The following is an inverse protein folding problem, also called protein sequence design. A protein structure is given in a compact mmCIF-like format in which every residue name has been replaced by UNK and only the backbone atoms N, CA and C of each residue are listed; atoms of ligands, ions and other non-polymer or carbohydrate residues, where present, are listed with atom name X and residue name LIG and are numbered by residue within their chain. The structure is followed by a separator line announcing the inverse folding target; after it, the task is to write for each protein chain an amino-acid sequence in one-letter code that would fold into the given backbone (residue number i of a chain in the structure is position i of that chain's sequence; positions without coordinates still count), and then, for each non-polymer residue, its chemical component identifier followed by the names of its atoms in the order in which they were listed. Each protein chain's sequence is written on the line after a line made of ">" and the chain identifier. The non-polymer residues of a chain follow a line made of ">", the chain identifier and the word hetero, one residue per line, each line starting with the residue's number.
data_IF_638293188955
#
_entry.id   IF_638293188955
#
_cell.length_a   1.000
_cell.length_b   1.000
_cell.length_c   1.000
_cell.angle_alpha   90.00
_cell.angle_beta   90.00
_cell.angle_gamma   90.00
#
_symmetry.space_group_name_H-M   'P 1'
#
loop_
_entity.id
_entity.type
_entity.pdbx_description
1 polymer ?
#
# COMPACT_ATOMS: atom_id res chain seq x y z
N UNK A 1 -56.93 5.05 -19.50
CA UNK A 1 -55.51 5.28 -20.32
C UNK A 1 -54.61 6.07 -19.32
N UNK A 2 -53.66 5.27 -19.12
CA UNK A 2 -52.60 6.45 -18.79
C UNK A 2 -51.90 6.38 -17.52
N UNK A 3 -51.42 5.46 -16.74
CA UNK A 3 -50.42 5.06 -15.88
C UNK A 3 -49.25 4.52 -15.90
N UNK A 4 -48.61 3.72 -16.94
CA UNK A 4 -48.23 2.91 -16.70
C UNK A 4 -46.25 3.26 -17.90
N UNK A 5 -45.85 4.69 -17.99
CA UNK A 5 -45.29 4.34 -18.57
C UNK A 5 -44.01 5.59 -17.70
N UNK A 6 -44.16 5.72 -16.51
CA UNK A 6 -43.33 6.31 -15.73
C UNK A 6 -42.73 5.61 -14.97
N UNK A 7 -42.92 3.75 -14.74
CA UNK A 7 -42.40 2.88 -14.03
C UNK A 7 -40.65 2.48 -14.68
N UNK A 8 -41.02 2.53 -15.90
CA UNK A 8 -39.95 2.15 -16.42
C UNK A 8 -38.77 2.81 -16.86
N UNK A 9 -38.93 4.41 -16.34
CA UNK A 9 -38.07 5.47 -16.75
C UNK A 9 -36.78 5.47 -15.05
N UNK A 10 -37.51 4.74 -14.07
CA UNK A 10 -36.49 4.56 -12.72
C UNK A 10 -35.71 3.56 -12.62
N UNK A 11 -36.18 2.25 -13.58
CA UNK A 11 -35.18 1.38 -13.06
C UNK A 11 -33.83 1.48 -14.11
N UNK A 12 -34.36 2.41 -15.36
CA UNK A 12 -33.00 3.04 -16.00
C UNK A 12 -31.68 3.13 -15.74
N UNK A 13 -32.18 3.46 -13.95
CA UNK A 13 -30.91 4.59 -13.40
C UNK A 13 -30.33 3.82 -12.80
N UNK A 14 -30.48 2.99 -12.68
CA UNK A 14 -29.54 1.92 -11.48
C UNK A 14 -28.34 1.10 -12.60
N UNK A 15 -28.78 0.78 -14.08
CA UNK A 15 -27.84 0.40 -14.98
C UNK A 15 -26.23 1.22 -15.04
N UNK A 16 -25.36 1.48 -14.19
CA UNK A 16 -24.40 2.05 -14.16
C UNK A 16 -23.17 0.82 -14.67
N UNK A 17 -22.90 0.91 -16.38
CA UNK A 17 -22.28 -0.02 -16.56
C UNK A 17 -20.87 -0.27 -15.68
N UNK A 18 -20.49 -1.13 -14.84
CA UNK A 18 -19.45 -1.13 -14.17
C UNK A 18 -18.35 -1.42 -15.51
N UNK A 19 -17.99 0.06 -15.15
CA UNK A 19 -16.88 -0.33 -16.60
C UNK A 19 -15.79 -1.09 -15.83
N UNK A 20 -15.59 -2.48 -16.03
CA UNK A 20 -14.65 -3.79 -16.24
C UNK A 20 -13.42 -2.94 -17.05
N UNK A 21 -12.81 -2.15 -16.41
CA UNK A 21 -11.37 -1.55 -16.59
C UNK A 21 -10.19 -3.05 -16.94
N UNK A 22 -9.80 -3.14 -17.97
CA UNK A 22 -9.06 -3.85 -18.43
C UNK A 22 -7.96 -3.10 -18.31
N UNK A 23 -7.54 -3.96 -17.15
CA UNK A 23 -6.02 -3.65 -16.83
C UNK A 23 -4.71 -3.90 -17.77
N UNK A 24 -4.68 -3.25 -18.61
CA UNK A 24 -3.75 -2.93 -19.27
C UNK A 24 -2.19 -2.78 -19.68
N UNK A 25 -1.43 -3.63 -19.61
CA UNK A 25 0.13 -3.64 -19.23
C UNK A 25 1.02 -2.61 -20.16
N UNK A 26 1.46 -1.57 -19.59
CA UNK A 26 1.57 -0.48 -20.62
C UNK A 26 3.25 -0.34 -20.70
N UNK A 27 3.99 -0.81 -19.83
CA UNK A 27 5.61 -0.50 -20.13
C UNK A 27 6.10 -1.10 -18.68
N UNK A 28 7.83 -1.94 -19.13
CA UNK A 28 8.05 -2.36 -18.32
C UNK A 28 9.59 -1.95 -18.69
N UNK A 29 10.77 -1.64 -17.18
CA UNK A 29 11.68 -0.90 -17.24
C UNK A 29 12.94 -1.77 -16.47
N UNK A 30 13.71 -2.55 -16.78
CA UNK A 30 14.58 -3.17 -16.20
C UNK A 30 16.34 -2.35 -15.65
N UNK A 31 16.75 -2.81 -14.41
CA UNK A 31 17.75 -1.68 -13.84
C UNK A 31 17.96 -2.42 -12.45
N UNK A 32 19.35 -1.64 -12.06
CA UNK A 32 19.53 -1.98 -10.90
C UNK A 32 19.48 -0.62 -10.10
N UNK A 33 19.64 -0.90 -8.46
CA UNK A 33 19.42 0.49 -7.59
C UNK A 33 20.88 0.17 -7.10
N UNK A 34 21.40 1.36 -6.31
CA UNK A 34 22.70 0.82 -5.05
C UNK A 34 21.85 0.81 -4.12
N UNK A 35 22.46 -0.14 -2.94
CA UNK A 35 22.52 -0.08 -1.45
C UNK A 35 22.59 1.48 -1.16
N UNK A 36 21.70 1.99 -0.36
CA UNK A 36 21.57 3.68 0.07
C UNK A 36 21.38 4.57 -0.93
N UNK A 37 21.37 4.14 -2.23
CA UNK A 37 20.77 4.97 -3.39
C UNK A 37 19.77 4.62 -3.82
N UNK A 38 19.48 5.72 -5.23
CA UNK A 38 17.66 5.84 -5.84
C UNK A 38 18.50 5.98 -7.37
N UNK A 39 16.99 5.22 -7.77
CA UNK A 39 16.84 5.43 -9.36
C UNK A 39 15.48 6.02 -9.35
N UNK A 40 15.29 6.87 -10.42
CA UNK A 40 14.18 7.93 -10.58
C UNK A 40 13.50 7.41 -11.54
N UNK A 41 12.19 7.71 -11.65
CA UNK A 41 11.53 7.77 -12.71
C UNK A 41 10.35 8.76 -12.84
N UNK A 42 9.51 9.02 -14.41
CA UNK A 42 8.70 10.08 -13.98
C UNK A 42 7.45 9.86 -15.08
N UNK A 43 6.15 9.10 -14.43
CA UNK A 43 4.84 8.63 -15.41
C UNK A 43 4.14 10.08 -15.46
N UNK A 44 4.00 10.54 -16.90
CA UNK A 44 3.42 11.70 -17.44
C UNK A 44 1.94 11.18 -17.97
N UNK A 45 1.74 10.00 -18.18
CA UNK A 45 0.84 8.99 -18.66
C UNK A 45 -0.78 9.52 -17.75
N UNK A 46 -2.07 10.15 -18.38
CA UNK A 46 -3.14 9.73 -17.59
C UNK A 46 -3.73 8.59 -16.80
N UNK A 47 -4.77 8.74 -15.84
CA UNK A 47 -5.43 7.57 -15.99
C UNK A 47 -4.79 6.79 -14.70
N UNK A 48 -5.73 6.12 -14.09
CA UNK A 48 -5.24 4.92 -13.01
C UNK A 48 -4.26 4.20 -13.48
N UNK A 49 -3.68 3.93 -12.83
CA UNK A 49 -1.75 3.07 -12.64
C UNK A 49 -1.59 2.31 -11.77
N UNK A 50 -1.20 1.31 -11.94
CA UNK A 50 -0.81 0.33 -10.68
C UNK A 50 0.86 0.19 -10.97
N UNK A 51 1.98 0.68 -10.07
CA UNK A 51 3.17 0.85 -10.54
C UNK A 51 3.45 -0.55 -9.44
N UNK A 52 4.19 -1.41 -9.72
CA UNK A 52 4.93 -3.16 -9.47
C UNK A 52 6.20 -2.63 -9.86
N UNK A 53 7.05 -2.83 -8.77
CA UNK A 53 8.33 -3.51 -8.41
C UNK A 53 8.72 -4.57 -8.08
N UNK A 54 9.17 -5.47 -9.25
CA UNK A 54 9.62 -6.63 -8.79
C UNK A 54 10.70 -7.10 -8.72
N UNK A 55 11.72 -7.05 -7.48
CA UNK A 55 13.04 -7.33 -7.40
C UNK A 55 13.79 -8.93 -7.39
N UNK A 56 14.97 -8.70 -8.71
CA UNK A 56 15.13 -9.96 -8.67
C UNK A 56 16.05 -10.39 -7.84
N UNK A 57 16.60 -10.02 -6.93
CA UNK A 57 17.22 -10.16 -5.35
C UNK A 57 17.42 -8.64 -4.59
N UNK A 58 17.70 -8.46 -3.06
CA UNK A 58 17.67 -7.34 -2.45
C UNK A 58 16.52 -6.97 -1.87
N UNK A 59 16.19 -5.80 -1.46
CA UNK A 59 14.91 -4.80 -0.78
C UNK A 59 15.05 -3.76 -1.58
N UNK A 60 13.93 -3.66 -2.29
CA UNK A 60 13.83 -2.37 -3.39
C UNK A 60 12.39 -1.35 -2.45
N UNK A 61 12.29 0.10 -1.56
CA UNK A 61 11.67 0.18 -1.07
C UNK A 61 10.88 1.37 -2.59
N UNK A 62 10.19 1.82 -2.22
CA UNK A 62 9.26 2.42 -3.47
C UNK A 62 8.42 3.89 -2.87
N UNK A 63 8.94 4.66 -3.26
CA UNK A 63 8.03 6.00 -2.97
C UNK A 63 7.68 6.99 -4.15
N UNK A 64 6.35 7.49 -3.91
CA UNK A 64 5.62 8.11 -5.12
C UNK A 64 5.31 9.75 -4.51
N UNK A 65 5.28 10.61 -5.42
CA UNK A 65 5.15 11.88 -5.53
C UNK A 65 4.11 12.40 -6.61
N UNK A 66 3.08 13.74 -6.13
CA UNK A 66 2.40 14.43 -7.48
C UNK A 66 3.70 15.19 -7.45
N UNK A 67 3.94 15.67 -8.55
CA UNK A 67 4.80 17.10 -8.98
C UNK A 67 5.86 16.97 -8.81
N UNK A 68 6.46 16.21 -7.45
CA UNK A 68 7.98 16.06 -7.02
C UNK A 68 8.32 14.49 -8.18
N UNK A 69 9.65 15.44 -8.89
CA UNK A 69 10.16 14.11 -9.66
C UNK A 69 11.11 13.16 -8.93
N UNK A 70 11.60 13.31 -7.81
CA UNK A 70 12.39 13.14 -7.43
C UNK A 70 12.18 12.55 -5.50
N UNK A 71 11.17 11.91 -5.51
CA UNK A 71 10.65 11.43 -3.97
C UNK A 71 11.85 10.59 -3.17
N UNK A 72 11.95 10.52 -1.79
CA UNK A 72 12.79 9.85 -0.94
C UNK A 72 11.99 9.17 -0.26
N UNK A 73 12.75 9.18 0.84
CA UNK A 73 11.85 8.00 2.53
C UNK A 73 11.39 9.15 3.26
N UNK A 74 11.98 10.25 3.25
CA UNK A 74 11.29 11.23 3.61
C UNK A 74 9.70 11.41 3.84
N UNK A 75 9.01 11.17 4.32
CA UNK A 75 8.08 11.79 4.81
C UNK A 75 7.33 12.99 3.89
N UNK A 76 7.49 14.09 4.14
CA UNK A 76 7.59 15.16 3.69
C UNK A 76 7.80 15.31 1.74
N UNK A 77 8.15 14.04 1.56
CA UNK A 77 8.95 14.15 0.41
C UNK A 77 8.28 13.14 -0.96
N UNK A 78 7.33 12.72 -0.59
CA UNK A 78 6.39 11.79 -0.92
C UNK A 78 4.99 11.69 -0.57
N UNK A 79 3.79 10.93 -1.38
CA UNK A 79 2.96 11.09 -0.88
C UNK A 79 2.37 9.90 -0.53
N UNK A 80 2.74 8.58 -1.61
CA UNK A 80 2.12 7.44 -1.44
C UNK A 80 3.83 6.09 -1.24
N UNK A 81 3.73 5.72 -0.13
CA UNK A 81 4.87 4.67 -0.66
C UNK A 81 4.79 3.12 -0.14
N UNK A 82 5.67 2.01 -0.77
CA UNK A 82 5.23 0.58 -0.49
C UNK A 82 6.80 0.50 0.02
N UNK A 83 6.99 -0.10 0.95
CA UNK A 83 8.58 -0.52 2.36
C UNK A 83 8.41 -1.82 2.38
N UNK A 84 7.92 -2.62 1.64
CA UNK A 84 8.18 -4.27 1.59
C UNK A 84 9.16 -4.58 1.47
N UNK A 85 9.48 -6.05 2.02
CA UNK A 85 10.72 -6.72 1.70
C UNK A 85 10.91 -8.02 0.74
N UNK A 86 9.79 -7.72 -0.13
CA UNK A 86 8.98 -7.97 -1.52
C UNK A 86 9.07 -7.67 -2.72
N UNK A 87 7.77 -7.52 -3.27
CA UNK A 87 7.61 -7.16 -4.65
C UNK A 87 6.10 -5.24 -3.82
N UNK A 88 6.92 -4.52 -4.56
CA UNK A 88 6.09 -3.14 -3.99
C UNK A 88 5.22 -2.80 -4.84
N UNK A 89 3.77 -2.70 -4.88
CA UNK A 89 3.01 -2.07 -5.28
C UNK A 89 2.22 -1.21 -4.53
N UNK A 90 1.83 0.46 -5.90
CA UNK A 90 1.63 1.17 -5.42
C UNK A 90 0.38 1.44 -6.39
N UNK A 91 -0.84 1.74 -6.02
CA UNK A 91 -2.06 1.84 -6.89
C UNK A 91 -2.33 3.52 -6.94
N UNK A 92 -1.88 4.47 -8.18
CA UNK A 92 -2.47 5.56 -8.28
C UNK A 92 -3.68 5.86 -9.07
N UNK A 93 -4.88 6.92 -8.60
CA UNK A 93 -5.62 7.27 -9.01
C UNK A 93 -6.06 7.84 -9.47
N UNK A 94 -6.63 7.98 -10.72
CA UNK A 94 -7.16 8.62 -11.25
C UNK A 94 -6.59 10.10 -11.65
N UNK A 95 -6.70 10.71 -10.52
CA UNK A 95 -6.78 11.93 -10.26
C UNK A 95 -5.64 12.24 -9.42
N UNK A 96 -4.75 11.49 -9.07
CA UNK A 96 -3.27 11.89 -9.04
C UNK A 96 -2.47 12.53 -9.69
N UNK A 97 -1.68 13.53 -8.89
CA UNK A 97 -0.88 14.84 -9.93
C UNK A 97 -0.35 14.38 -10.70
N UNK A 98 -0.05 14.71 -11.88
CA UNK A 98 0.97 14.47 -12.84
C UNK A 98 1.83 15.93 -13.56
N UNK A 99 3.19 15.66 -13.82
CA UNK A 99 4.02 14.54 -13.86
C UNK A 99 4.34 13.31 -12.34
N UNK A 100 3.99 12.64 -12.24
CA UNK A 100 4.41 11.76 -11.17
C UNK A 100 5.35 11.22 -10.84
N UNK A 101 6.61 11.69 -10.17
CA UNK A 101 7.64 11.32 -9.79
C UNK A 101 7.99 9.45 -9.22
N UNK A 102 8.59 9.01 -9.49
CA UNK A 102 8.68 7.80 -8.50
C UNK A 102 10.15 7.41 -8.00
N UNK A 103 11.06 7.20 -6.79
CA UNK A 103 11.88 6.74 -6.52
C UNK A 103 12.01 5.40 -5.83
N UNK A 104 12.60 5.04 -6.09
CA UNK A 104 12.86 3.33 -5.71
C UNK A 104 14.25 3.62 -4.93
N UNK A 105 14.41 3.12 -3.69
CA UNK A 105 15.33 3.37 -2.89
C UNK A 105 16.17 2.16 -2.39
N UNK A 106 17.28 1.46 -2.92
CA UNK A 106 18.01 0.14 -2.92
C UNK A 106 18.14 0.28 -0.93
N UNK A 107 17.25 -0.82 -0.03
CA UNK A 107 17.79 -0.53 1.18
C UNK A 107 19.30 -1.02 1.60
N UNK A 108 19.64 -0.40 2.45
CA UNK A 108 21.58 -1.07 2.64
C UNK A 108 21.39 -2.23 3.42
N UNK A 109 20.66 -2.58 4.01
CA UNK A 109 20.68 -3.95 4.80
C UNK A 109 20.44 -5.28 4.05
N UNK A 110 20.28 -5.53 2.97
CA UNK A 110 20.10 -6.44 2.08
C UNK A 110 20.79 -6.15 0.99
N UNK A 111 21.80 -6.92 0.59
CA UNK A 111 22.77 -6.98 -0.70
C UNK A 111 21.67 -7.68 -1.60
N UNK A 112 21.44 -6.89 -3.44
CA UNK A 112 21.08 -7.61 -4.28
C UNK A 112 22.12 -8.62 -5.20
N UNK A 113 21.79 -9.79 -5.18
CA UNK A 113 22.66 -10.80 -6.02
C UNK A 113 21.89 -11.42 -7.25
N UNK A 114 22.00 -11.13 -8.35
CA UNK A 114 21.40 -11.17 -9.69
C UNK A 114 22.06 -12.72 -10.09
N UNK A 115 20.99 -13.57 -10.50
CA UNK A 115 21.79 -14.96 -10.59
C UNK A 115 20.72 -14.71 -12.40
N UNK A 116 21.69 -15.53 -13.13
CA UNK A 116 21.31 -15.38 -14.59
C UNK A 116 20.65 -16.57 -15.15
N UNK A 117 19.76 -16.91 -14.60
CA UNK A 117 19.18 -18.30 -15.01
C UNK A 117 17.78 -17.88 -15.68
N UNK A 118 17.37 -18.28 -16.67
CA UNK A 118 16.18 -18.10 -17.69
C UNK A 118 14.75 -18.51 -17.40
N UNK A 119 14.95 -18.68 -16.18
CA UNK A 119 13.53 -20.46 -15.82
C UNK A 119 12.51 -19.91 -14.52
N UNK A 120 12.77 -18.43 -14.18
CA UNK A 120 12.05 -17.73 -13.24
C UNK A 120 10.54 -16.61 -14.10
N UNK A 121 10.07 -16.96 -15.17
CA UNK A 121 8.86 -16.16 -15.16
C UNK A 121 7.78 -16.48 -14.74
N UNK A 122 7.55 -16.77 -13.53
CA UNK A 122 6.14 -16.46 -12.91
C UNK A 122 4.96 -15.59 -12.77
N UNK A 123 4.54 -15.72 -13.98
CA UNK A 123 3.53 -15.09 -14.12
C UNK A 123 2.35 -14.98 -13.45
N UNK A 124 2.47 -14.16 -11.99
CA UNK A 124 1.25 -14.15 -11.32
C UNK A 124 0.38 -12.82 -11.49
N UNK A 125 -1.00 -13.75 -12.04
CA UNK A 125 -2.23 -13.25 -11.41
C UNK A 125 -2.50 -12.27 -10.58
N UNK A 126 -2.33 -10.83 -10.53
CA UNK A 126 -2.97 -9.87 -9.35
C UNK A 126 -4.42 -9.96 -9.50
N UNK A 127 -5.52 -10.50 -9.14
CA UNK A 127 -7.15 -10.13 -9.16
C UNK A 127 -7.00 -10.24 -7.87
N UNK A 128 -7.25 -8.83 -7.03
CA UNK A 128 -7.54 -8.32 -5.74
C UNK A 128 -8.75 -7.42 -5.70
N UNK A 129 -9.43 -7.89 -5.26
CA UNK A 129 -11.06 -7.35 -4.39
C UNK A 129 -10.92 -6.14 -3.61
N UNK A 130 -11.25 -4.89 -4.04
CA UNK A 130 -12.07 -4.42 -3.48
C UNK A 130 -11.62 -3.22 -1.92
N UNK A 131 -11.35 -2.27 -2.39
CA UNK A 131 -11.51 -0.63 -1.58
C UNK A 131 -11.53 -1.23 -0.26
N UNK A 132 -9.92 -0.58 -0.19
CA UNK A 132 -9.97 0.79 0.94
C UNK A 132 -9.59 1.86 0.99
N UNK A 133 -10.54 3.08 1.30
CA UNK A 133 -10.08 4.51 1.16
C UNK A 133 -9.08 5.08 1.98
N UNK A 134 -8.29 6.39 1.38
CA UNK A 134 -7.05 6.90 2.47
C UNK A 134 -7.60 7.63 3.38
N UNK A 135 -7.60 6.93 4.68
CA UNK A 135 -7.59 8.16 6.03
C UNK A 135 -6.27 8.88 6.01
N UNK A 136 -6.53 10.31 6.26
CA UNK A 136 -6.50 11.36 6.15
C UNK A 136 -5.21 11.54 7.46
N UNK A 137 -3.90 11.76 7.48
CA UNK A 137 -3.28 12.02 7.99
C UNK A 137 -2.59 13.43 8.28
N UNK A 138 -2.92 14.30 8.52
CA UNK A 138 -2.82 15.74 9.47
C UNK A 138 -2.61 15.42 10.27
N UNK A 139 -1.18 15.54 10.82
CA UNK A 139 -0.78 16.88 12.49
C UNK A 139 0.35 17.03 12.73
N UNK A 140 1.26 17.76 12.06
CA UNK A 140 2.62 18.92 12.17
C UNK A 140 2.48 18.63 13.97
N UNK A 141 3.71 18.32 14.73
CA UNK A 141 4.24 19.06 15.88
C UNK A 141 5.51 19.58 15.98
N UNK A 142 5.59 20.89 15.96
CA UNK A 142 6.48 21.48 15.25
C UNK A 142 6.84 21.97 17.06
N UNK A 143 8.52 21.55 17.51
CA UNK A 143 9.34 22.69 18.05
C UNK A 143 10.37 21.95 19.00
N UNK A 144 11.31 21.99 19.24
CA UNK A 144 12.83 22.82 19.64
C UNK A 144 13.00 22.00 20.66
N UNK A 145 14.43 21.22 20.76
CA UNK A 145 15.15 20.96 22.02
C UNK A 145 15.99 22.32 22.50
N UNK A 146 16.78 22.27 23.64
CA UNK A 146 17.13 21.07 24.83
C UNK A 146 17.22 21.60 26.09
N UNK A 147 17.84 21.26 27.12
CA UNK A 147 18.46 20.04 27.57
C UNK A 147 18.42 20.07 29.30
N UNK A 148 19.03 19.19 29.60
CA UNK A 148 19.41 18.63 30.89
C UNK A 148 18.40 18.06 32.17
N UNK A 149 19.48 17.10 33.05
CA UNK A 149 19.29 16.55 34.35
C UNK A 149 18.16 15.66 34.49
N UNK A 150 18.47 14.44 34.94
CA UNK A 150 18.04 13.10 36.00
C UNK A 150 16.70 13.74 36.71
N UNK A 151 15.49 12.99 36.60
CA UNK A 151 15.09 12.56 37.31
C UNK A 151 13.94 11.93 37.37
N UNK A 152 13.58 10.68 38.49
CA UNK A 152 12.49 9.74 38.22
C UNK A 152 10.93 10.21 37.61
N UNK A 153 10.46 9.46 36.74
CA UNK A 153 8.64 9.66 36.51
C UNK A 153 8.38 8.18 36.66
N UNK A 154 7.80 7.82 37.42
CA UNK A 154 6.87 6.54 37.68
C UNK A 154 5.03 7.15 36.46
N UNK A 155 4.53 7.03 35.31
CA UNK A 155 3.26 6.53 35.34
C UNK A 155 3.27 6.29 33.98
N UNK A 156 2.17 5.35 33.50
CA UNK A 156 0.69 5.46 32.62
C UNK A 156 0.83 5.72 31.13
N UNK A 157 0.03 4.84 30.79
CA UNK A 157 -0.11 5.60 29.31
C UNK A 157 -0.13 4.48 28.14
N UNK A 158 -0.62 3.32 27.62
CA UNK A 158 -0.44 2.97 26.02
C UNK A 158 -1.80 2.10 26.14
N UNK A 159 -2.72 2.06 26.65
CA UNK A 159 -3.92 0.54 26.45
C UNK A 159 -4.86 1.00 25.38
N UNK A 160 -4.46 1.10 24.42
CA UNK A 160 -5.33 1.17 22.93
C UNK A 160 -4.95 -0.42 22.50
N UNK A 161 -4.12 -1.10 22.66
CA UNK A 161 -3.56 -2.16 22.02
C UNK A 161 -4.48 -3.59 22.76
N UNK A 162 -4.74 -3.54 24.51
CA UNK A 162 -4.91 -4.25 25.20
C UNK A 162 -6.84 -4.66 24.95
N UNK A 163 -7.50 -3.94 24.56
CA UNK A 163 -9.03 -4.24 23.94
C UNK A 163 -9.16 -4.92 22.61
N UNK A 164 -8.17 -5.11 21.71
CA UNK A 164 -8.52 -5.67 20.70
C UNK A 164 -7.53 -7.82 20.95
N UNK A 165 -6.62 -7.28 21.93
CA UNK A 165 -6.08 -8.47 22.38
C UNK A 165 -7.26 -9.22 23.45
N UNK A 166 -8.24 -8.22 24.22
CA UNK A 166 -8.80 -9.25 24.96
C UNK A 166 -9.94 -9.49 23.97
N UNK A 167 -10.17 -9.38 22.74
CA UNK A 167 -11.55 -9.72 21.75
C UNK A 167 -10.74 -10.92 21.16
N UNK A 168 -9.17 -10.78 20.85
CA UNK A 168 -8.59 -12.30 20.15
C UNK A 168 -8.51 -13.49 21.31
N UNK A 169 -8.04 -13.06 22.22
CA UNK A 169 -8.28 -13.90 23.63
C UNK A 169 -9.77 -14.48 24.30
N UNK A 170 -10.82 -13.79 23.76
CA UNK A 170 -12.02 -14.38 23.84
C UNK A 170 -12.38 -15.16 22.90
N UNK A 171 -12.19 -15.07 21.26
CA UNK A 171 -12.41 -15.69 20.69
C UNK A 171 -11.87 -16.77 20.68
N UNK A 172 -9.96 -17.07 20.88
CA UNK A 172 -9.45 -17.92 21.22
C UNK A 172 -9.66 -19.13 22.00
N UNK A 173 -10.41 -18.54 23.33
CA UNK A 173 -11.27 -19.52 24.17
C UNK A 173 -12.38 -20.18 23.67
N UNK A 174 -13.40 -19.07 22.83
CA UNK A 174 -14.37 -19.90 22.47
C UNK A 174 -14.01 -21.37 21.17
N UNK A 175 -13.46 -20.95 20.62
CA UNK A 175 -12.57 -21.85 19.13
C UNK A 175 -11.96 -23.07 20.70
N UNK A 176 -11.00 -23.17 21.24
CA UNK A 176 -10.80 -24.02 21.77
C UNK A 176 -11.92 -24.87 22.69
N UNK A 177 -12.82 -24.42 23.10
CA UNK A 177 -13.83 -24.99 23.80
C UNK A 177 -14.67 -25.73 22.61
N UNK A 178 -14.81 -25.37 21.65
CA UNK A 178 -15.42 -26.33 20.18
C UNK A 178 -14.51 -27.53 20.16
N UNK A 179 -13.68 -27.17 20.02
CA UNK A 179 -12.33 -28.44 19.42
C UNK A 179 -12.66 -29.71 20.58
N UNK A 180 -12.10 -29.09 21.72
CA UNK A 180 -12.02 -30.29 23.16
C UNK A 180 -13.33 -30.28 23.07
N UNK A 181 -14.77 -30.22 23.16
CA UNK A 181 -15.86 -30.51 23.07
C UNK A 181 -15.69 -31.80 21.71
N UNK A 182 -15.28 -31.89 20.79
CA UNK A 182 -15.18 -32.50 19.14
C UNK A 182 -14.14 -33.48 19.66
N UNK A 183 -13.31 -33.29 20.36
CA UNK A 183 -11.96 -34.32 20.90
C UNK A 183 -12.59 -35.35 21.98
N UNK A 184 -13.41 -34.98 22.61
CA UNK A 184 -13.82 -35.57 24.27
C UNK A 184 -15.68 -36.70 23.50
N UNK A 185 -16.29 -35.95 22.38
CA UNK A 185 -17.44 -36.61 22.05
C UNK A 185 -17.19 -37.51 21.11
#
# INVERSE_FOLDING_TARGET
>A
MGRLPLLLGLLALCARPSSCETTVFHEKVSGSVGAGNYSYYTLSKPGAVTILVHPLSGDPDLYVAERNVQPTFDLDNHCLQSTTCGHERVELPRHFGRPVGIGIYGHPSLEVRVDDSTENLHFFDYGYTESHQPDNYDHFHERRAPPSAEEEVVDEDSDSSSEEISLLWTFLLGLLKILFEILQG
#
